data_IF_385106626485
#
_entry.id   IF_385106626485
#
_cell.length_a   1.000
_cell.length_b   1.000
_cell.length_c   1.000
_cell.angle_alpha   90.00
_cell.angle_beta   90.00
_cell.angle_gamma   90.00
#
_symmetry.space_group_name_H-M   'P 1'
#
loop_
_entity.id
_entity.type
_entity.pdbx_description
1 polymer ?
#
# COMPACT_ATOMS: atom_id res chain seq x y z
N UNK A 1 32.10 7.97 73.79
CA UNK A 1 32.78 8.08 72.83
C UNK A 1 31.98 7.16 71.66
N UNK A 2 31.47 8.53 70.89
CA UNK A 2 30.54 8.59 69.92
C UNK A 2 31.27 7.70 68.29
N UNK A 3 30.47 7.30 68.14
CA UNK A 3 30.73 6.79 66.57
C UNK A 3 29.90 7.14 65.53
N UNK A 4 30.53 7.51 64.14
CA UNK A 4 29.59 8.55 63.44
C UNK A 4 28.76 8.33 62.90
N UNK A 5 27.73 8.45 62.79
CA UNK A 5 26.01 8.45 61.64
C UNK A 5 27.01 8.42 60.44
N UNK A 6 26.97 6.95 59.15
CA UNK A 6 26.50 7.76 58.02
C UNK A 6 25.70 7.74 57.11
N UNK A 7 25.36 8.99 56.67
CA UNK A 7 24.68 9.73 55.73
C UNK A 7 24.55 9.22 54.89
N UNK A 8 23.61 8.21 54.43
CA UNK A 8 23.04 7.58 52.88
C UNK A 8 22.91 9.07 52.18
N UNK A 9 23.30 10.04 51.74
CA UNK A 9 22.66 10.87 50.30
C UNK A 9 22.56 10.38 49.23
N UNK A 10 21.44 10.36 48.35
CA UNK A 10 21.77 10.46 47.16
C UNK A 10 20.19 9.42 46.95
N UNK A 11 19.04 9.85 47.06
CA UNK A 11 18.07 9.24 45.93
C UNK A 11 18.02 10.44 44.72
N UNK A 12 19.26 9.39 44.09
CA UNK A 12 19.01 10.62 42.57
C UNK A 12 17.71 10.50 41.47
N UNK A 13 17.48 11.39 41.27
CA UNK A 13 16.07 11.47 40.67
C UNK A 13 16.39 10.50 38.96
N UNK A 14 16.10 9.41 39.05
CA UNK A 14 16.00 8.55 37.65
C UNK A 14 14.96 8.94 37.05
N UNK A 15 14.23 10.10 37.01
CA UNK A 15 12.98 10.30 36.11
C UNK A 15 12.82 10.62 34.54
N UNK A 16 13.94 10.68 34.40
CA UNK A 16 14.22 11.30 32.98
C UNK A 16 14.83 9.41 32.33
N UNK A 17 15.80 9.40 33.10
CA UNK A 17 16.10 7.62 32.46
C UNK A 17 15.29 6.65 32.29
N UNK A 18 14.31 6.51 33.34
CA UNK A 18 13.10 5.60 33.48
C UNK A 18 12.07 6.09 32.02
N UNK A 19 11.69 7.16 32.20
CA UNK A 19 10.61 7.88 30.48
C UNK A 19 11.83 7.52 29.31
N UNK A 20 13.01 8.04 29.40
CA UNK A 20 13.83 7.28 28.15
C UNK A 20 13.64 6.31 27.66
N UNK A 21 14.12 5.27 29.23
CA UNK A 21 14.31 3.04 28.51
C UNK A 21 12.30 2.79 28.01
N UNK A 22 11.35 3.72 28.77
CA UNK A 22 10.38 3.54 28.45
C UNK A 22 9.54 3.57 27.08
N UNK A 23 9.86 5.12 26.52
CA UNK A 23 9.86 5.92 25.37
C UNK A 23 10.95 4.86 24.53
N UNK A 24 11.51 4.34 24.85
CA UNK A 24 12.90 3.46 23.60
C UNK A 24 11.96 1.70 24.02
N UNK A 25 11.53 1.88 25.18
CA UNK A 25 10.83 0.02 24.46
C UNK A 25 9.76 0.06 24.28
N UNK A 26 8.81 1.01 24.62
CA UNK A 26 7.88 1.52 23.61
C UNK A 26 7.74 1.52 22.14
N UNK A 27 9.00 2.35 21.78
CA UNK A 27 9.26 2.63 20.28
C UNK A 27 9.44 0.80 19.84
N UNK A 28 10.79 0.32 20.51
CA UNK A 28 10.87 -1.09 20.15
C UNK A 28 9.55 -1.74 20.07
N UNK A 29 8.35 -1.56 21.15
CA UNK A 29 7.34 -2.76 20.76
C UNK A 29 6.16 -1.64 19.99
N UNK A 30 6.19 -0.74 19.25
CA UNK A 30 5.64 -0.20 18.35
C UNK A 30 4.90 -0.73 17.17
N UNK A 31 3.88 -1.35 17.03
CA UNK A 31 3.69 -2.09 15.58
C UNK A 31 3.69 -1.12 14.34
N UNK A 32 4.30 -1.67 13.29
CA UNK A 32 3.96 -1.12 12.12
C UNK A 32 3.28 -2.01 10.90
N UNK A 33 2.45 -1.08 10.20
CA UNK A 33 1.86 -1.71 9.31
C UNK A 33 2.10 -0.75 7.74
N UNK A 34 2.54 -1.63 6.49
CA UNK A 34 2.80 -0.87 5.60
C UNK A 34 1.67 -1.51 4.56
N UNK A 35 0.99 -0.85 4.30
CA UNK A 35 -0.19 -1.36 3.76
C UNK A 35 0.06 -0.76 1.98
N UNK A 36 -0.50 -1.71 0.96
CA UNK A 36 -0.73 -1.48 -0.09
C UNK A 36 -2.30 -0.82 -0.11
N UNK A 37 -2.98 -0.15 -1.49
CA UNK A 37 -3.80 0.77 -1.63
C UNK A 37 -5.23 0.10 -2.23
N UNK A 38 -4.77 -0.70 -3.53
CA UNK A 38 -5.76 -0.66 -4.65
C UNK A 38 -5.99 -2.33 -4.60
N UNK A 39 -7.04 -2.75 -4.40
CA UNK A 39 -7.59 -4.18 -3.91
C UNK A 39 -7.30 -4.69 -2.63
N UNK A 40 -6.44 -3.47 -1.80
CA UNK A 40 -6.40 -3.28 -0.54
C UNK A 40 -7.32 -3.31 0.51
N UNK A 41 -7.22 -1.61 0.47
CA UNK A 41 -8.02 -0.56 1.37
C UNK A 41 -9.21 0.07 0.24
N UNK A 42 -8.73 -0.20 -1.10
CA UNK A 42 -9.47 0.50 -2.15
C UNK A 42 -10.19 -0.30 -2.71
N UNK A 43 -11.31 -0.04 -4.03
CA UNK A 43 -10.82 -0.65 -5.39
C UNK A 43 -11.76 0.42 -6.06
N UNK A 44 -11.39 0.10 -7.41
CA UNK A 44 -11.96 0.89 -8.54
C UNK A 44 -12.45 -0.21 -9.72
N UNK A 45 -13.55 0.84 -10.65
CA UNK A 45 -13.56 -0.06 -11.78
C UNK A 45 -12.47 -0.60 -12.21
N UNK A 46 -12.90 -1.82 -13.54
CA UNK A 46 -12.04 -2.24 -14.30
C UNK A 46 -10.79 -1.33 -15.23
N UNK A 47 -10.12 -1.17 -15.00
CA UNK A 47 -9.34 0.06 -16.19
C UNK A 47 -9.51 -0.42 -17.40
N UNK A 48 -9.34 -2.09 -17.59
CA UNK A 48 -9.31 -2.13 -18.87
C UNK A 48 -10.34 -2.39 -19.67
N UNK A 49 -11.68 -2.56 -18.71
CA UNK A 49 -12.81 -2.67 -19.47
C UNK A 49 -13.02 -1.20 -19.90
N UNK A 50 -12.82 -0.23 -18.83
CA UNK A 50 -12.90 1.27 -19.37
C UNK A 50 -12.02 1.91 -20.75
N UNK A 51 -11.01 1.61 -20.82
CA UNK A 51 -10.18 1.91 -22.01
C UNK A 51 -10.85 0.95 -23.06
N UNK A 52 -11.36 -0.16 -22.76
CA UNK A 52 -12.23 -1.38 -24.08
C UNK A 52 -13.69 -0.08 -24.68
N UNK A 53 -13.89 -0.23 -23.33
CA UNK A 53 -15.66 0.73 -23.56
C UNK A 53 -15.32 2.28 -24.64
N UNK A 54 -14.51 3.19 -24.02
CA UNK A 54 -13.82 4.49 -24.76
C UNK A 54 -14.02 4.35 -25.92
N UNK A 55 -12.85 3.04 -26.33
CA UNK A 55 -12.16 2.69 -27.74
C UNK A 55 -13.14 2.22 -28.71
N UNK A 56 -14.37 1.69 -28.37
CA UNK A 56 -15.83 0.79 -29.04
C UNK A 56 -16.83 2.16 -28.87
N UNK A 57 -17.33 3.00 -28.23
CA UNK A 57 -18.41 3.68 -28.03
C UNK A 57 -19.64 2.73 -27.71
N UNK A 58 -19.49 1.74 -27.06
CA UNK A 58 -20.14 0.80 -26.07
C UNK A 58 -19.57 -0.22 -25.31
N UNK A 59 -20.26 -0.92 -24.70
CA UNK A 59 -20.14 -1.53 -23.66
C UNK A 59 -19.25 -2.69 -24.42
N UNK A 60 -17.73 -3.34 -24.04
CA UNK A 60 -17.26 -3.83 -24.31
C UNK A 60 -17.45 -5.10 -23.50
N UNK A 61 -16.82 -5.91 -24.81
CA UNK A 61 -16.97 -7.85 -24.22
C UNK A 61 -15.40 -8.33 -24.02
N UNK A 62 -15.26 -9.16 -23.48
CA UNK A 62 -14.26 -9.90 -22.42
C UNK A 62 -13.27 -9.84 -23.59
N UNK A 63 -13.54 -10.30 -24.79
CA UNK A 63 -12.43 -10.61 -25.44
C UNK A 63 -11.82 -9.39 -25.45
N UNK A 64 -11.75 -8.11 -26.23
CA UNK A 64 -11.24 -6.37 -26.34
C UNK A 64 -10.73 -5.99 -25.04
N UNK A 65 -11.46 -6.45 -23.73
CA UNK A 65 -10.72 -5.80 -22.51
C UNK A 65 -9.57 -7.19 -22.62
N UNK A 66 -9.74 -8.41 -22.57
CA UNK A 66 -8.51 -9.43 -22.33
C UNK A 66 -7.29 -8.57 -23.11
N UNK A 67 -7.89 -8.33 -24.49
CA UNK A 67 -6.65 -7.82 -25.26
C UNK A 67 -6.15 -6.26 -25.11
N UNK A 68 -6.65 -5.43 -24.30
CA UNK A 68 -6.10 -4.20 -23.93
C UNK A 68 -5.73 -4.70 -22.85
N UNK A 69 -5.81 -5.47 -21.76
CA UNK A 69 -5.02 -5.62 -20.76
C UNK A 69 -3.65 -6.05 -21.11
N UNK A 70 -4.07 -6.70 -21.83
CA UNK A 70 -2.37 -7.82 -22.82
C UNK A 70 -1.52 -6.54 -22.75
N UNK A 71 -1.87 -5.84 -23.94
CA UNK A 71 -1.19 -4.73 -24.04
C UNK A 71 -0.88 -3.80 -22.98
N UNK A 72 -1.71 -2.95 -21.94
CA UNK A 72 -1.09 -2.95 -21.30
C UNK A 72 -0.16 -3.42 -19.95
N UNK A 73 -0.37 -4.47 -19.86
CA UNK A 73 0.87 -5.62 -18.89
C UNK A 73 1.89 -5.58 -20.25
N UNK A 74 2.03 -5.57 -21.46
CA UNK A 74 3.35 -5.46 -21.82
C UNK A 74 4.16 -4.50 -21.73
N UNK A 75 3.70 -3.32 -21.94
CA UNK A 75 3.47 -1.57 -21.60
C UNK A 75 4.36 -2.06 -20.16
N UNK A 76 3.29 -2.55 -19.24
CA UNK A 76 4.02 -2.33 -18.11
C UNK A 76 5.48 -3.21 -17.68
N UNK A 77 5.47 -4.10 -18.32
CA UNK A 77 6.95 -5.01 -18.00
C UNK A 77 7.92 -4.80 -18.90
N UNK A 78 7.90 -3.88 -20.44
CA UNK A 78 9.27 -3.35 -20.74
C UNK A 78 8.93 -1.92 -21.22
N UNK A 79 8.68 -1.32 -20.65
CA UNK A 79 9.13 0.36 -19.97
C UNK A 79 10.12 0.29 -19.87
N UNK A 80 10.78 1.54 -20.75
CA UNK A 80 12.75 2.19 -20.36
C UNK A 80 12.34 3.79 -21.03
N UNK A 81 12.19 4.08 -20.26
CA UNK A 81 12.25 4.45 -19.03
C UNK A 81 10.88 4.24 -18.09
N UNK A 82 10.91 4.49 -16.78
CA UNK A 82 9.35 4.05 -15.78
C UNK A 82 8.78 5.27 -16.36
N UNK A 83 7.37 4.70 -16.50
CA UNK A 83 6.08 5.73 -16.72
C UNK A 83 5.42 5.32 -15.79
N UNK A 84 4.67 6.76 -15.74
CA UNK A 84 3.10 6.56 -14.75
C UNK A 84 1.99 5.97 -15.34
N UNK A 85 0.76 5.54 -14.53
CA UNK A 85 0.04 5.15 -14.75
C UNK A 85 -0.99 5.28 -15.60
N UNK A 86 -0.90 7.11 -15.38
CA UNK A 86 -1.65 7.30 -16.82
C UNK A 86 -0.42 7.64 -18.19
N UNK A 87 0.64 7.68 -18.46
CA UNK A 87 1.37 7.45 -19.53
C UNK A 87 1.20 6.08 -19.92
N UNK A 88 1.34 5.30 -19.15
CA UNK A 88 0.74 3.80 -19.74
C UNK A 88 -0.28 3.74 -20.42
N UNK A 89 -1.73 4.47 -20.00
CA UNK A 89 -2.50 3.99 -20.41
C UNK A 89 -2.69 5.24 -22.00
N UNK A 90 -1.98 6.03 -22.15
CA UNK A 90 -2.00 6.75 -23.44
C UNK A 90 -0.89 5.87 -24.14
N UNK A 91 -0.03 5.22 -23.67
CA UNK A 91 0.61 4.50 -24.55
C UNK A 91 -0.46 3.00 -25.18
N UNK A 92 -1.13 2.66 -24.13
CA UNK A 92 -2.15 1.57 -24.59
C UNK A 92 -3.14 1.94 -25.18
N UNK A 93 -3.30 3.06 -25.35
CA UNK A 93 -4.07 3.89 -26.70
C UNK A 93 -3.54 4.36 -27.95
N UNK A 94 -2.66 4.79 -27.75
CA UNK A 94 -1.71 5.01 -28.40
C UNK A 94 -1.59 3.85 -29.84
N UNK A 95 -0.89 2.51 -29.06
CA UNK A 95 -0.80 1.26 -29.90
C UNK A 95 -1.90 0.84 -30.36
N UNK A 96 -2.88 0.76 -29.85
CA UNK A 96 -4.52 0.30 -30.11
C UNK A 96 -4.98 1.15 -31.42
N UNK A 97 -4.80 2.18 -31.72
CA UNK A 97 -5.22 3.35 -32.55
C UNK A 97 -3.52 3.30 -33.79
N UNK A 98 -2.59 2.88 -33.39
CA UNK A 98 -1.78 2.64 -34.65
C UNK A 98 -1.20 1.16 -35.15
N UNK A 99 -1.63 0.42 -34.22
CA UNK A 99 -1.33 -1.19 -35.09
C UNK A 99 -2.50 -1.61 -35.12
N UNK A 100 -3.47 -1.50 -34.30
CA UNK A 100 -4.85 -2.14 -34.55
C UNK A 100 -5.88 -1.28 -35.36
N UNK A 101 -5.63 -0.20 -35.35
CA UNK A 101 -6.70 0.78 -36.66
C UNK A 101 -7.99 1.28 -35.18
N UNK A 102 -7.68 1.44 -34.09
CA UNK A 102 -8.78 2.17 -33.34
C UNK A 102 -8.88 3.49 -33.72
N UNK A 103 -10.01 4.21 -33.25
CA UNK A 103 -9.41 5.37 -33.39
C UNK A 103 -8.69 6.45 -31.84
N UNK A 104 -7.88 7.41 -32.55
CA UNK A 104 -6.86 7.66 -31.45
C UNK A 104 -7.72 8.24 -30.29
N UNK A 105 -7.91 8.21 -29.34
CA UNK A 105 -8.73 8.62 -27.81
C UNK A 105 -7.51 9.14 -27.00
N UNK A 106 -6.32 9.10 -27.42
CA UNK A 106 -5.21 9.68 -25.90
C UNK A 106 -5.30 10.50 -25.42
N UNK A 107 -5.94 11.61 -26.22
CA UNK A 107 -6.47 12.92 -25.47
C UNK A 107 -7.41 13.07 -24.37
N UNK A 108 -7.87 11.86 -24.33
CA UNK A 108 -8.77 11.14 -23.13
C UNK A 108 -7.98 10.33 -22.29
N UNK A 109 -6.81 10.36 -22.21
CA UNK A 109 -6.47 9.53 -21.11
C UNK A 109 -5.99 10.22 -19.90
N UNK A 110 -6.61 11.13 -19.75
CA UNK A 110 -6.45 12.01 -18.11
C UNK A 110 -8.25 11.53 -17.68
N UNK A 111 -9.12 12.11 -18.54
CA UNK A 111 -10.14 11.88 -18.04
C UNK A 111 -10.72 10.45 -17.77
N UNK A 112 -10.32 9.26 -18.82
CA UNK A 112 -10.24 7.84 -18.08
C UNK A 112 -9.78 7.49 -16.64
N UNK A 113 -8.11 7.80 -16.56
CA UNK A 113 -7.31 7.88 -15.32
C UNK A 113 -8.48 8.56 -14.12
N UNK A 114 -8.85 9.61 -14.04
CA UNK A 114 -9.83 10.47 -13.12
C UNK A 114 -10.93 9.39 -12.78
N UNK A 115 -11.75 9.22 -14.02
CA UNK A 115 -12.98 8.65 -13.85
C UNK A 115 -12.72 7.21 -13.22
N UNK A 116 -12.20 6.33 -13.70
CA UNK A 116 -11.55 5.37 -13.19
C UNK A 116 -10.86 5.28 -11.57
N UNK A 117 -9.67 5.67 -11.23
CA UNK A 117 -9.51 5.94 -10.23
C UNK A 117 -9.41 6.65 -8.97
N UNK A 118 -10.03 7.81 -9.39
CA UNK A 118 -10.23 8.97 -8.82
C UNK A 118 -11.51 8.77 -8.05
N UNK A 119 -12.94 9.40 -9.39
CA UNK A 119 -14.55 9.49 -9.08
C UNK A 119 -14.93 8.47 -8.47
N UNK A 120 -15.02 7.32 -9.53
CA UNK A 120 -15.21 5.82 -9.14
C UNK A 120 -14.40 5.10 -8.26
N UNK A 121 -13.88 5.63 -7.23
CA UNK A 121 -12.88 4.80 -6.04
C UNK A 121 -13.84 4.43 -5.25
N UNK A 122 -13.70 3.36 -4.51
CA UNK A 122 -14.49 3.33 -3.33
C UNK A 122 -13.59 2.65 -2.29
N UNK A 123 -13.94 2.61 -0.75
CA UNK A 123 -13.08 2.04 -0.05
C UNK A 123 -13.81 0.57 0.40
N UNK A 124 -13.32 -0.83 0.80
CA UNK A 124 -13.28 -1.84 0.51
C UNK A 124 -15.00 -1.38 1.89
N UNK A 125 -15.77 -1.91 2.39
CA UNK A 125 -16.76 -2.27 3.57
C UNK A 125 -16.00 -2.16 4.95
N UNK A 126 -14.94 -2.74 4.98
CA UNK A 126 -14.02 -3.20 6.42
C UNK A 126 -12.75 -2.42 6.40
N UNK A 127 -12.57 -2.03 5.27
CA UNK A 127 -11.45 -0.71 5.45
C UNK A 127 -11.70 0.25 6.89
N UNK A 128 -12.49 1.13 6.86
CA UNK A 128 -12.41 1.99 7.83
C UNK A 128 -12.60 1.74 9.05
N UNK A 129 -13.10 0.19 9.67
CA UNK A 129 -13.18 -0.36 10.95
C UNK A 129 -11.52 -0.34 11.44
N UNK A 130 -11.15 -1.18 10.27
CA UNK A 130 -9.64 -1.68 11.04
C UNK A 130 -8.17 -0.48 10.43
N UNK A 131 -8.83 0.52 10.11
CA UNK A 131 -8.20 1.50 10.04
C UNK A 131 -7.91 2.23 11.52
N UNK A 132 -9.70 2.64 11.99
CA UNK A 132 -9.67 2.66 13.20
C UNK A 132 -9.24 2.00 14.13
N UNK A 133 -9.40 0.83 14.17
CA UNK A 133 -9.09 -0.14 15.53
C UNK A 133 -7.57 -0.27 15.10
N UNK A 134 -6.64 -0.20 14.28
CA UNK A 134 -4.85 -0.09 14.15
C UNK A 134 -4.43 1.27 14.90
N UNK A 135 -5.14 2.07 14.39
CA UNK A 135 -4.82 3.83 14.98
C UNK A 135 -5.18 3.78 16.69
N UNK A 136 -6.66 3.69 17.01
CA UNK A 136 -6.55 3.29 18.36
C UNK A 136 -5.73 2.09 19.51
N UNK A 137 -5.07 1.43 18.86
CA UNK A 137 -3.65 0.39 18.73
C UNK A 137 -2.80 1.61 19.57
N UNK A 138 -2.28 2.97 18.46
CA UNK A 138 -1.13 3.36 18.42
C UNK A 138 -0.58 2.81 17.42
N UNK A 139 -0.95 2.05 16.80
CA UNK A 139 -0.04 0.89 15.49
C UNK A 139 0.42 2.52 14.58
N UNK A 140 1.64 2.35 13.85
CA UNK A 140 1.72 3.04 12.73
C UNK A 140 1.85 2.81 11.14
N UNK A 141 1.02 2.96 10.56
CA UNK A 141 0.28 2.70 9.58
C UNK A 141 1.29 3.87 8.32
N UNK A 142 1.49 3.04 7.34
CA UNK A 142 2.12 3.58 5.98
C UNK A 142 1.89 2.86 4.72
N UNK A 143 1.57 3.76 3.72
CA UNK A 143 0.99 3.42 2.11
C UNK A 143 2.11 3.03 1.36
N UNK A 144 1.96 2.65 0.65
CA UNK A 144 2.83 1.45 -0.26
C UNK A 144 2.38 1.20 -1.59
N UNK A 145 2.07 1.92 -2.34
CA UNK A 145 1.37 2.32 -3.47
C UNK A 145 2.55 2.08 -4.95
N UNK A 146 2.12 1.33 -5.96
CA UNK A 146 2.29 1.30 -7.68
C UNK A 146 1.67 2.24 -8.17
N UNK A 147 0.75 2.83 -7.70
CA UNK A 147 0.26 4.39 -8.38
C UNK A 147 0.69 5.20 -8.30
N UNK A 148 0.51 6.51 -8.99
CA UNK A 148 1.19 8.02 -8.97
C UNK A 148 1.07 8.71 -7.69
N UNK A 149 1.82 9.67 -7.01
CA UNK A 149 1.70 10.09 -6.29
C UNK A 149 -0.08 11.18 -5.44
N UNK A 150 0.24 12.01 -6.85
CA UNK A 150 -1.10 12.54 -6.63
C UNK A 150 -2.48 11.88 -6.80
N UNK A 151 -2.56 10.76 -7.48
CA UNK A 151 -3.62 9.79 -7.07
C UNK A 151 -3.92 9.42 -5.97
N UNK A 152 -3.05 9.08 -5.01
CA UNK A 152 -2.68 8.35 -3.97
C UNK A 152 -2.96 9.58 -2.64
N UNK A 153 -2.43 10.57 -2.99
CA UNK A 153 -2.79 11.74 -2.17
C UNK A 153 -4.36 11.96 -2.22
N UNK A 154 -4.95 12.07 -3.21
CA UNK A 154 -6.25 12.44 -3.36
C UNK A 154 -6.99 11.31 -3.23
N UNK A 155 -6.76 10.18 -3.51
CA UNK A 155 -7.79 9.27 -2.99
C UNK A 155 -7.95 8.93 -1.40
N UNK A 156 -6.55 9.28 -0.59
CA UNK A 156 -6.61 9.26 0.74
C UNK A 156 -7.29 10.20 1.37
N UNK A 157 -7.54 11.50 0.93
CA UNK A 157 -7.96 13.15 0.74
C UNK A 157 -9.90 12.55 1.09
N UNK A 158 -9.93 12.11 -0.45
CA UNK A 158 -11.39 12.12 -0.33
C UNK A 158 -12.49 11.03 0.21
N UNK A 159 -11.46 9.95 0.96
CA UNK A 159 -11.90 9.02 1.38
C UNK A 159 -11.73 9.17 3.22
N UNK A 160 -11.17 10.61 3.23
CA UNK A 160 -10.94 10.39 4.92
C UNK A 160 -9.53 10.07 5.17
N UNK A 161 -8.64 9.44 5.34
CA UNK A 161 -7.67 8.47 5.64
C UNK A 161 -6.34 8.87 6.01
N UNK A 162 -6.57 10.74 5.77
CA UNK A 162 -5.08 11.04 6.17
C UNK A 162 -4.60 11.26 7.46
N UNK A 163 -6.02 10.87 8.66
CA UNK A 163 -5.57 11.11 10.00
C UNK A 163 -4.84 9.63 10.59
N UNK A 164 -5.09 8.53 9.13
CA UNK A 164 -4.59 7.17 9.58
C UNK A 164 -3.28 7.24 9.44
N UNK A 165 -2.57 7.82 8.44
CA UNK A 165 -1.35 7.33 7.37
C UNK A 165 -0.07 8.43 8.23
N UNK A 166 1.10 7.72 8.69
CA UNK A 166 1.86 8.80 8.80
C UNK A 166 2.84 9.44 7.67
N UNK A 167 3.07 8.17 6.66
CA UNK A 167 3.58 8.50 5.56
C UNK A 167 3.02 7.72 3.97
N UNK A 168 3.25 8.32 3.06
CA UNK A 168 2.65 7.74 1.50
C UNK A 168 4.31 7.56 1.22
N UNK A 169 4.15 6.32 0.32
CA UNK A 169 5.14 5.52 -0.53
C UNK A 169 4.50 5.43 -1.74
N UNK A 170 5.20 6.17 -2.78
CA UNK A 170 4.36 5.86 -4.91
C UNK A 170 5.52 5.11 -5.51
N UNK A 171 5.36 4.26 -6.25
CA UNK A 171 6.11 3.93 -7.43
C UNK A 171 7.39 4.93 -8.04
N UNK A 172 6.42 5.85 -8.48
CA UNK A 172 6.87 7.96 -8.83
C UNK A 172 7.59 8.15 -8.34
N UNK A 173 7.62 8.18 -7.11
CA UNK A 173 9.07 8.31 -6.24
C UNK A 173 10.72 8.41 -6.39
N UNK A 174 10.58 6.96 -6.27
CA UNK A 174 11.49 6.33 -7.22
C UNK A 174 11.76 5.45 -8.29
N UNK A 175 10.89 6.04 -9.36
CA UNK A 175 10.84 5.60 -10.62
C UNK A 175 10.97 3.75 -10.97
N UNK A 176 10.18 3.22 -9.83
CA UNK A 176 10.55 1.70 -9.65
C UNK A 176 9.24 1.09 -9.17
N UNK A 177 8.64 0.10 -9.35
CA UNK A 177 7.41 -0.83 -8.50
C UNK A 177 8.03 -1.38 -7.91
N UNK A 178 7.01 -1.64 -6.89
CA UNK A 178 6.78 -3.09 -6.05
C UNK A 178 7.25 -4.32 -7.01
N UNK A 179 8.44 -5.31 -6.42
CA UNK A 179 9.27 -5.44 -5.13
C UNK A 179 10.54 -4.95 -5.86
N UNK A 180 10.86 -3.95 -6.92
CA UNK A 180 12.05 -3.52 -6.96
C UNK A 180 13.18 -3.03 -6.27
N UNK A 181 14.64 -2.97 -6.33
CA UNK A 181 15.20 -2.94 -5.12
C UNK A 181 15.18 -1.66 -4.31
N UNK A 182 15.02 -0.76 -5.85
CA UNK A 182 14.72 0.74 -5.07
C UNK A 182 12.95 0.78 -4.33
N UNK A 183 12.64 0.40 -4.67
CA UNK A 183 11.39 0.46 -4.11
C UNK A 183 11.46 -0.03 -2.24
N UNK A 184 12.26 -1.24 -2.42
CA UNK A 184 11.99 -1.88 -0.90
C UNK A 184 13.49 -1.04 -0.44
N UNK A 185 14.16 -0.38 -0.63
CA UNK A 185 15.27 0.51 -0.39
C UNK A 185 14.32 1.97 0.46
N UNK A 186 13.30 2.39 -0.35
CA UNK A 186 12.34 3.49 -0.26
C UNK A 186 11.84 3.23 1.02
N UNK A 187 10.87 1.78 1.49
CA UNK A 187 10.36 1.23 2.59
C UNK A 187 11.78 1.17 3.76
N UNK A 188 12.44 0.68 3.80
CA UNK A 188 13.80 0.38 4.39
C UNK A 188 13.50 1.26 5.74
N UNK A 189 13.64 2.42 5.47
CA UNK A 189 13.62 3.22 6.84
C UNK A 189 12.83 3.40 7.76
N UNK A 190 11.61 2.44 7.47
CA UNK A 190 10.62 2.56 8.53
C UNK A 190 10.37 0.76 9.42
N UNK A 191 11.62 -0.13 8.96
CA UNK A 191 11.36 -1.61 9.07
C UNK A 191 12.74 -1.97 10.10
N UNK A 192 13.65 -0.53 10.25
CA UNK A 192 15.30 -1.10 10.53
C UNK A 192 14.83 -1.49 12.17
N UNK A 193 14.41 -0.85 12.69
CA UNK A 193 14.41 -0.86 14.39
C UNK A 193 13.54 -1.59 14.88
N UNK A 194 12.43 -2.66 14.35
CA UNK A 194 11.58 -3.43 14.53
C UNK A 194 11.10 -4.76 13.77
N UNK A 195 11.74 -5.07 13.12
CA UNK A 195 11.22 -5.94 11.53
C UNK A 195 10.54 -7.05 12.12
N UNK A 196 10.42 -7.59 13.17
CA UNK A 196 9.70 -8.60 13.90
C UNK A 196 8.00 -8.25 13.78
N UNK A 197 7.59 -6.87 14.43
CA UNK A 197 6.59 -5.96 14.31
C UNK A 197 6.01 -5.34 13.42
N UNK A 198 6.45 -5.49 12.25
CA UNK A 198 6.41 -4.89 10.90
C UNK A 198 6.04 -6.14 10.37
N UNK A 199 4.39 -5.20 9.16
CA UNK A 199 3.74 -5.85 8.26
C UNK A 199 3.44 -5.47 7.40
N UNK A 200 3.27 -6.23 5.83
CA UNK A 200 3.09 -5.96 4.62
C UNK A 200 1.48 -6.28 4.49
N UNK A 201 1.00 -5.58 4.04
CA UNK A 201 -0.60 -5.82 4.13
C UNK A 201 -0.99 -5.46 2.56
N UNK A 202 -1.19 -6.03 1.77
CA UNK A 202 -1.54 -6.15 0.00
C UNK A 202 -2.55 -7.60 -0.45
N UNK A 203 -3.05 -7.37 -1.27
CA UNK A 203 -3.76 -7.68 -2.19
C UNK A 203 -3.00 -8.70 -3.19
N UNK A 204 -1.63 -8.40 -3.85
CA UNK A 204 -0.86 -8.98 -4.86
C UNK A 204 0.16 -10.10 -4.44
N UNK A 205 0.96 -10.64 -5.26
CA UNK A 205 2.46 -11.22 -4.92
C UNK A 205 3.78 -10.33 -4.71
N UNK A 206 3.31 -9.23 -5.47
CA UNK A 206 4.12 -8.11 -5.54
C UNK A 206 4.45 -7.37 -3.70
N UNK A 207 3.67 -7.73 -3.02
CA UNK A 207 3.28 -6.95 -1.73
C UNK A 207 3.58 -8.05 -0.80
N UNK A 208 3.71 -9.38 -0.97
CA UNK A 208 4.45 -10.45 -0.75
C UNK A 208 5.54 -10.58 -0.63
N UNK A 209 6.45 -10.53 -1.55
CA UNK A 209 7.97 -10.54 -2.31
C UNK A 209 8.24 -9.14 -1.88
N UNK A 210 7.68 -7.97 -1.79
CA UNK A 210 8.17 -6.73 -1.19
C UNK A 210 8.31 -6.94 0.57
N UNK A 211 7.64 -7.98 1.00
CA UNK A 211 7.56 -7.90 2.68
C UNK A 211 8.52 -8.87 2.91
N UNK A 212 9.08 -9.77 1.90
CA UNK A 212 10.16 -10.66 1.99
C UNK A 212 11.16 -10.41 1.92
N UNK A 213 11.60 -9.13 1.33
CA UNK A 213 12.33 -8.61 0.86
C UNK A 213 13.02 -7.51 1.69
N UNK A 214 11.86 -7.25 2.71
CA UNK A 214 12.35 -5.91 4.10
C UNK A 214 12.45 -7.20 4.96
N UNK A 215 12.30 -8.45 5.24
CA UNK A 215 12.75 -9.28 5.95
C UNK A 215 11.50 -9.19 7.27
N UNK A 216 10.43 -8.59 6.81
CA UNK A 216 8.79 -8.78 7.73
C UNK A 216 7.98 -9.43 6.86
N UNK A 217 6.73 -9.71 8.12
CA UNK A 217 5.71 -10.17 7.90
C UNK A 217 4.86 -10.22 6.59
N UNK A 218 4.84 -10.60 5.79
CA UNK A 218 3.43 -10.72 4.97
C UNK A 218 2.10 -10.87 5.04
N UNK A 219 0.97 -10.25 4.94
CA UNK A 219 -0.64 -10.50 5.28
C UNK A 219 -1.07 -10.51 3.19
N UNK A 220 -1.17 -11.46 2.73
CA UNK A 220 -1.59 -10.86 1.49
C UNK A 220 -3.36 -11.06 2.25
N UNK A 221 -4.38 -9.78 1.67
CA UNK A 221 -5.64 -10.38 0.93
C UNK A 221 -6.63 -11.03 0.16
N UNK A 222 -6.29 -12.00 0.27
CA UNK A 222 -6.92 -12.65 -1.04
C UNK A 222 -8.68 -12.62 -0.86
N UNK A 223 -9.28 -11.67 -1.61
CA UNK A 223 -10.86 -10.91 -1.51
C UNK A 223 -11.05 -12.34 -2.16
N UNK A 224 -11.04 -12.92 -2.95
CA UNK A 224 -11.38 -13.89 -4.60
C UNK A 224 -10.91 -15.25 -3.77
N UNK A 225 -10.13 -15.96 -2.92
CA UNK A 225 -9.58 -17.19 -2.49
C UNK A 225 -9.13 -17.95 -4.34
N UNK A 226 -8.48 -17.23 -4.88
CA UNK A 226 -8.02 -17.61 -6.25
C UNK A 226 -6.81 -17.34 -5.92
N UNK A 227 -5.90 -16.60 -5.80
CA UNK A 227 -4.34 -16.77 -4.78
C UNK A 227 -4.02 -18.34 -4.82
N UNK A 228 -3.10 -18.78 -5.40
CA UNK A 228 -2.52 -20.04 -4.90
C UNK A 228 -1.42 -19.69 -4.08
N UNK A 229 -0.36 -20.95 -3.58
CA UNK A 229 0.42 -20.49 -2.92
C UNK A 229 1.53 -19.66 -3.24
N UNK A 230 1.10 -18.37 -2.20
CA UNK A 230 1.88 -17.48 -2.68
C UNK A 230 2.98 -17.14 -2.04
N UNK A 231 3.54 -18.14 -0.66
CA UNK A 231 4.48 -17.63 0.01
C UNK A 231 4.45 -16.56 1.39
N UNK A 232 2.95 -16.04 1.09
CA UNK A 232 2.40 -15.61 2.52
C UNK A 232 2.78 -15.79 3.95
N UNK A 233 3.06 -14.95 4.93
CA UNK A 233 2.90 -15.63 5.93
C UNK A 233 1.95 -16.06 6.78
N UNK A 234 0.49 -14.79 6.25
CA UNK A 234 -0.97 -14.90 6.85
C UNK A 234 -1.66 -14.74 5.62
N UNK A 235 -2.86 -15.33 5.28
CA UNK A 235 -3.60 -15.03 4.22
C UNK A 235 -5.09 -14.62 5.17
N UNK A 236 -5.83 -13.24 4.79
CA UNK A 236 -6.93 -13.09 5.00
C UNK A 236 -7.71 -12.88 4.34
N UNK A 237 -8.97 -13.35 4.05
CA UNK A 237 -10.37 -12.86 3.00
C UNK A 237 -9.97 -11.33 3.11
N UNK A 238 -10.70 -10.35 3.58
CA UNK A 238 -10.24 -9.24 3.75
C UNK A 238 -9.57 -8.52 5.10
N UNK A 239 -9.82 -7.43 5.21
CA UNK A 239 -9.11 -6.83 6.09
C UNK A 239 -9.77 -6.70 8.10
N UNK A 240 -10.93 -7.58 7.74
CA UNK A 240 -11.51 -7.80 9.39
C UNK A 240 -10.28 -8.65 9.78
N UNK A 241 -10.12 -9.63 9.57
CA UNK A 241 -8.79 -10.25 9.85
C UNK A 241 -7.75 -10.39 10.05
N UNK A 242 -7.36 -8.81 10.01
CA UNK A 242 -6.18 -7.97 10.44
C UNK A 242 -5.87 -8.15 11.64
N UNK A 243 -6.81 -7.26 12.85
CA UNK A 243 -6.52 -7.58 14.38
C UNK A 243 -6.35 -8.73 14.82
N UNK A 244 -6.71 -9.77 14.42
CA UNK A 244 -6.27 -11.23 15.22
C UNK A 244 -4.74 -11.59 14.64
N UNK A 245 -4.49 -11.25 13.30
CA UNK A 245 -3.39 -11.40 12.86
C UNK A 245 -2.08 -10.62 13.64
N UNK A 246 -2.36 -9.54 13.97
CA UNK A 246 -1.58 -8.72 14.57
C UNK A 246 -1.74 -8.44 15.98
N UNK A 247 -2.68 -9.63 16.68
CA UNK A 247 -2.59 -10.10 18.13
C UNK A 247 -3.38 -8.98 18.78
N UNK A 248 -3.54 -8.17 18.30
CA UNK A 248 -4.82 -6.77 18.72
C UNK A 248 -5.67 -7.30 19.92
N UNK A 249 -6.06 -7.27 21.05
CA UNK A 249 -7.56 -6.88 21.87
C UNK A 249 -8.30 -6.52 21.07
N UNK A 250 -9.57 -7.17 21.11
CA UNK A 250 -10.93 -6.27 21.00
C UNK A 250 -11.04 -5.68 22.52
N UNK A 251 -11.33 -4.32 23.21
CA UNK A 251 -11.59 -3.76 24.10
C UNK A 251 -13.00 -3.85 24.37
#
# INVERSE_FOLDING_TARGET
MALPRVLIRGIIRVSGSIKYLERRNRAMNSLTVIFDVGGTLLSSPDLHHAIATNLLDRESDRETRDFVEGIFVDITQNQKPYRRVEERIAATLAVMAREYGYQDISSRTHDIYDDVFFLRSYLFPETPDALETLHAHSVRMIIASDADAGLVDAQVARHHLEKYFAEICTSDQVEAFKPSSKYVELLKKYVLDNEENCYFVGDGIQDVECGRRLGIKSVLVDRRGLNGDTGADYVIPDLSGLVQVLSLEQD
#
